data_IF_718666267158
#
_entry.id   IF_718666267158
#
_cell.length_a   1.000
_cell.length_b   1.000
_cell.length_c   1.000
_cell.angle_alpha   90.00
_cell.angle_beta   90.00
_cell.angle_gamma   90.00
#
_symmetry.space_group_name_H-M   'P 1'
#
loop_
_entity.id
_entity.type
_entity.pdbx_description
1 polymer ?
#
# COMPACT_ATOMS: atom_id res chain seq x y z
N UNK A 1 18.34 -45.01 -62.10
CA UNK A 1 19.35 -45.43 -61.61
C UNK A 1 20.45 -44.14 -61.35
N UNK A 2 19.68 -43.28 -60.66
CA UNK A 2 20.23 -41.70 -60.08
C UNK A 2 19.90 -41.55 -58.50
N UNK A 3 18.77 -41.90 -58.19
CA UNK A 3 18.58 -41.94 -56.92
C UNK A 3 19.09 -42.44 -55.63
N UNK A 4 19.81 -43.57 -55.99
CA UNK A 4 20.79 -44.23 -54.94
C UNK A 4 22.07 -43.43 -54.61
N UNK A 5 22.39 -42.47 -55.68
CA UNK A 5 23.59 -41.61 -55.28
C UNK A 5 23.45 -40.78 -54.80
N UNK A 6 22.19 -39.98 -54.86
CA UNK A 6 21.88 -39.13 -53.95
C UNK A 6 21.35 -39.00 -52.26
N UNK A 7 21.03 -40.49 -52.02
CA UNK A 7 20.61 -41.05 -50.75
C UNK A 7 21.67 -41.17 -49.96
N UNK A 8 23.33 -41.66 -50.31
CA UNK A 8 24.30 -41.89 -50.13
C UNK A 8 24.64 -40.54 -49.90
N UNK A 9 25.10 -39.64 -50.70
CA UNK A 9 25.58 -38.05 -50.39
C UNK A 9 24.81 -37.78 -49.52
N UNK A 10 23.38 -37.57 -49.02
CA UNK A 10 22.04 -37.13 -48.31
C UNK A 10 23.06 -37.77 -46.86
N UNK A 11 23.27 -38.98 -46.68
CA UNK A 11 23.43 -39.73 -45.42
C UNK A 11 24.68 -39.37 -45.11
N UNK A 12 25.86 -38.83 -45.98
CA UNK A 12 27.21 -39.07 -45.22
C UNK A 12 27.05 -36.93 -45.49
N UNK A 13 25.98 -35.90 -45.77
CA UNK A 13 26.15 -34.87 -45.35
C UNK A 13 25.41 -34.57 -43.87
N UNK A 14 24.50 -35.67 -43.68
CA UNK A 14 24.13 -35.48 -42.19
C UNK A 14 24.75 -36.02 -40.96
N UNK A 15 25.95 -37.03 -41.45
CA UNK A 15 26.71 -37.75 -40.66
C UNK A 15 28.39 -37.16 -40.35
N UNK A 16 27.58 -36.03 -41.40
CA UNK A 16 29.48 -34.95 -41.35
C UNK A 16 29.17 -33.63 -40.34
N UNK A 17 27.61 -33.38 -40.05
CA UNK A 17 27.23 -32.10 -39.23
C UNK A 17 27.12 -32.58 -37.68
N UNK A 18 28.52 -31.62 -37.36
CA UNK A 18 28.23 -32.47 -35.79
C UNK A 18 27.31 -31.73 -35.04
N UNK A 19 26.42 -30.60 -35.35
CA UNK A 19 25.38 -30.27 -34.52
C UNK A 19 24.12 -30.97 -34.56
N UNK A 20 24.09 -31.51 -35.43
CA UNK A 20 23.00 -33.61 -35.69
C UNK A 20 22.81 -33.91 -34.46
N UNK A 21 24.08 -34.75 -33.96
CA UNK A 21 24.16 -35.48 -32.58
C UNK A 21 23.85 -34.91 -31.54
N UNK A 22 24.03 -33.29 -31.72
CA UNK A 22 23.58 -32.35 -30.27
C UNK A 22 22.15 -32.62 -29.79
N UNK A 23 21.07 -32.77 -31.05
CA UNK A 23 20.13 -32.92 -30.88
C UNK A 23 19.52 -34.17 -30.69
N UNK A 24 19.96 -34.97 -31.50
CA UNK A 24 19.35 -36.49 -31.76
C UNK A 24 19.54 -37.13 -30.37
N UNK A 25 20.69 -36.94 -28.84
CA UNK A 25 21.35 -37.35 -28.14
C UNK A 25 19.66 -36.84 -27.11
N UNK A 26 19.17 -37.39 -26.06
CA UNK A 26 18.37 -36.54 -24.83
C UNK A 26 19.63 -36.38 -23.99
N UNK A 27 19.66 -35.04 -24.07
CA UNK A 27 20.34 -34.51 -22.92
C UNK A 27 20.36 -35.69 -21.74
N UNK A 28 21.67 -35.57 -20.95
CA UNK A 28 21.63 -36.63 -20.09
C UNK A 28 20.81 -35.47 -18.69
N UNK A 29 20.35 -36.76 -18.46
CA UNK A 29 19.42 -36.10 -16.88
C UNK A 29 20.20 -35.48 -16.30
N UNK A 30 19.34 -33.61 -16.50
CA UNK A 30 20.69 -32.56 -15.60
C UNK A 30 20.13 -33.16 -14.17
N UNK A 31 21.45 -33.71 -13.49
CA UNK A 31 21.66 -34.36 -12.25
C UNK A 31 20.55 -33.19 -11.22
N UNK A 32 19.32 -33.62 -10.93
CA UNK A 32 18.53 -32.65 -10.47
C UNK A 32 19.42 -31.66 -9.31
N UNK A 33 19.78 -30.99 -9.33
CA UNK A 33 20.34 -30.08 -8.32
C UNK A 33 19.24 -30.35 -7.52
N UNK A 34 19.58 -30.44 -5.83
CA UNK A 34 18.49 -30.58 -4.88
C UNK A 34 18.01 -29.38 -4.77
N UNK A 35 16.24 -29.13 -4.53
CA UNK A 35 16.33 -27.67 -4.73
C UNK A 35 16.92 -26.72 -3.87
N UNK A 36 17.48 -26.02 -4.23
CA UNK A 36 18.29 -25.31 -3.51
C UNK A 36 17.19 -24.38 -2.33
N UNK A 37 17.14 -25.17 -1.58
CA UNK A 37 16.26 -24.84 -0.13
C UNK A 37 16.21 -23.60 -0.16
N UNK A 38 15.00 -22.93 -0.17
CA UNK A 38 14.70 -21.47 -0.07
C UNK A 38 15.68 -21.28 1.24
N UNK A 39 16.73 -20.45 1.16
CA UNK A 39 17.64 -19.90 2.01
C UNK A 39 16.55 -19.12 3.11
N UNK A 40 16.76 -19.80 4.22
CA UNK A 40 15.57 -18.90 5.47
C UNK A 40 16.30 -17.44 5.34
N UNK A 41 15.11 -16.50 5.00
CA UNK A 41 15.56 -15.54 4.88
C UNK A 41 16.07 -15.46 6.48
N UNK A 42 17.47 -15.21 6.75
CA UNK A 42 17.65 -14.66 8.49
C UNK A 42 17.18 -14.07 9.16
N UNK A 43 16.12 -13.72 10.00
CA UNK A 43 15.59 -12.61 10.42
C UNK A 43 16.85 -12.09 10.97
N UNK A 44 16.68 -10.63 11.11
CA UNK A 44 17.93 -10.23 12.03
C UNK A 44 18.17 -10.36 13.06
N UNK A 45 19.18 -11.09 13.89
CA UNK A 45 19.19 -12.06 15.19
C UNK A 45 19.35 -10.53 15.85
N UNK A 46 18.67 -10.13 17.03
CA UNK A 46 18.97 -8.77 18.14
C UNK A 46 20.58 -9.54 18.44
N UNK A 47 20.93 -7.65 18.66
CA UNK A 47 22.64 -7.74 19.47
C UNK A 47 22.72 -8.67 20.59
N UNK A 48 23.99 -9.32 20.65
CA UNK A 48 23.86 -10.30 21.84
C UNK A 48 24.34 -9.12 23.29
N UNK A 49 23.85 -9.39 24.29
CA UNK A 49 24.82 -8.53 25.26
C UNK A 49 25.75 -8.34 25.48
N UNK A 50 26.65 -7.23 25.17
CA UNK A 50 27.98 -6.77 25.15
C UNK A 50 28.57 -6.76 23.98
N UNK A 51 27.52 -6.30 22.44
CA UNK A 51 27.73 -6.39 21.51
C UNK A 51 28.08 -4.68 21.41
N UNK A 52 29.05 -3.82 20.92
CA UNK A 52 29.35 -2.55 21.16
C UNK A 52 28.89 -2.17 19.46
N UNK A 53 27.38 -1.65 19.51
CA UNK A 53 26.87 -1.14 18.58
C UNK A 53 27.64 0.19 17.63
N UNK A 54 28.74 -0.28 17.04
CA UNK A 54 29.41 0.69 16.10
C UNK A 54 28.78 1.88 15.37
N UNK A 55 28.28 3.22 16.20
CA UNK A 55 27.19 3.80 15.52
C UNK A 55 28.40 4.53 14.39
N UNK A 56 27.98 4.67 13.19
CA UNK A 56 28.29 5.77 12.12
C UNK A 56 28.30 6.86 12.26
N UNK A 57 30.00 7.07 12.13
CA UNK A 57 29.69 9.11 12.66
C UNK A 57 28.93 9.85 11.66
N UNK A 58 29.04 9.57 10.57
CA UNK A 58 27.99 10.21 9.34
C UNK A 58 26.79 10.56 9.91
N UNK A 59 25.91 9.21 10.82
CA UNK A 59 24.53 8.69 11.48
C UNK A 59 24.50 10.27 12.71
N UNK A 60 25.68 10.34 13.48
CA UNK A 60 25.69 11.03 13.96
C UNK A 60 25.66 12.34 14.45
N UNK A 61 26.47 12.64 13.33
CA UNK A 61 26.74 14.35 12.28
C UNK A 61 25.46 15.11 12.11
N UNK A 62 24.81 13.87 11.02
CA UNK A 62 23.14 14.61 10.72
C UNK A 62 22.77 14.44 11.54
N UNK A 63 22.66 13.66 12.98
CA UNK A 63 22.09 13.97 13.44
C UNK A 63 21.89 15.30 14.68
N UNK A 64 23.22 15.30 14.58
CA UNK A 64 23.90 16.88 15.35
C UNK A 64 23.22 17.91 14.57
N UNK A 65 23.50 18.02 13.15
CA UNK A 65 23.63 19.09 12.63
C UNK A 65 21.41 19.19 12.10
N UNK A 66 20.60 18.12 12.49
CA UNK A 66 18.90 18.59 12.39
C UNK A 66 18.73 18.92 13.94
N UNK A 67 20.03 18.79 14.83
CA UNK A 67 19.29 19.51 16.54
C UNK A 67 19.69 20.70 16.81
N UNK A 68 20.89 21.28 15.74
CA UNK A 68 21.20 22.56 15.67
C UNK A 68 20.57 23.15 14.80
N UNK A 69 20.22 23.18 13.87
CA UNK A 69 19.39 23.52 12.52
C UNK A 69 17.90 24.06 13.80
N UNK A 70 18.06 25.64 13.61
CA UNK A 70 16.62 26.32 14.09
C UNK A 70 15.73 25.97 13.21
N UNK A 71 14.75 25.58 13.22
CA UNK A 71 13.15 25.06 12.17
C UNK A 71 12.94 26.56 11.81
N UNK A 72 12.25 26.49 10.79
CA UNK A 72 11.83 27.71 10.52
C UNK A 72 10.26 28.14 11.29
N UNK A 73 10.04 29.55 11.36
CA UNK A 73 9.04 29.51 12.00
C UNK A 73 7.83 29.21 11.52
N UNK A 74 7.01 28.52 12.04
CA UNK A 74 5.04 27.85 11.45
C UNK A 74 4.61 29.12 10.50
N UNK A 75 4.06 29.04 9.49
CA UNK A 75 3.41 29.79 9.15
C UNK A 75 2.61 30.75 9.71
N UNK A 76 2.11 32.02 9.51
CA UNK A 76 1.18 32.83 10.08
C UNK A 76 -0.07 32.17 9.31
N UNK A 77 -0.94 31.88 10.30
CA UNK A 77 -2.73 31.80 10.46
C UNK A 77 -3.05 32.93 10.30
N UNK A 78 -3.72 33.25 9.16
CA UNK A 78 -4.46 34.27 8.52
C UNK A 78 -5.33 34.33 9.73
N UNK A 79 -5.45 35.95 10.22
CA UNK A 79 -6.12 36.05 11.07
C UNK A 79 -7.53 36.73 10.72
N UNK A 80 -8.44 36.17 11.03
CA UNK A 80 -9.66 36.44 10.32
C UNK A 80 -9.93 37.93 10.72
N UNK A 81 -10.75 38.80 9.64
CA UNK A 81 -10.84 40.23 9.33
C UNK A 81 -12.17 40.02 10.26
N UNK A 82 -11.89 40.80 11.47
CA UNK A 82 -13.30 41.32 12.13
C UNK A 82 -13.96 42.95 11.20
N UNK A 83 -15.02 42.42 10.92
CA UNK A 83 -15.83 44.01 10.92
C UNK A 83 -15.51 44.97 9.97
N UNK A 84 -16.40 45.02 9.20
CA UNK A 84 -16.66 46.60 8.61
C UNK A 84 -18.44 46.39 8.47
N UNK A 85 -18.72 47.01 9.34
CA UNK A 85 -20.23 47.50 9.04
C UNK A 85 -20.19 48.47 7.71
N UNK A 86 -21.39 48.20 6.97
CA UNK A 86 -22.03 49.03 5.88
C UNK A 86 -23.12 48.36 5.49
N UNK A 87 -24.52 48.44 5.79
CA UNK A 87 -25.64 49.97 5.49
C UNK A 87 -26.45 49.39 4.96
N UNK A 88 -27.68 48.73 5.40
CA UNK A 88 -29.11 48.33 4.76
C UNK A 88 -30.01 49.00 5.64
N UNK A 89 -30.36 50.00 5.64
CA UNK A 89 -31.53 50.40 5.67
C UNK A 89 -33.20 49.90 6.35
N UNK A 90 -34.08 50.70 7.52
CA UNK A 90 -35.29 50.15 7.47
C UNK A 90 -35.99 49.42 7.99
N UNK A 91 -35.98 49.25 9.77
CA UNK A 91 -37.42 49.76 10.62
C UNK A 91 -38.95 49.35 10.29
N UNK A 92 -39.56 49.22 11.09
CA UNK A 92 -39.59 48.61 12.04
C UNK A 92 -40.36 47.50 13.34
N UNK A 93 -40.69 46.84 14.66
CA UNK A 93 -41.71 46.48 15.39
C UNK A 93 -43.06 45.38 15.22
N UNK A 94 -43.28 44.64 16.25
CA UNK A 94 -44.29 44.63 17.08
C UNK A 94 -44.16 43.47 17.87
N UNK A 95 -44.60 43.78 19.63
CA UNK A 95 -45.22 43.15 20.36
C UNK A 95 -44.39 41.86 21.01
N UNK A 96 -44.24 41.62 22.13
CA UNK A 96 -44.80 42.09 22.95
C UNK A 96 -43.47 41.39 24.71
N UNK A 97 -43.95 41.45 25.75
CA UNK A 97 -43.27 41.59 26.84
C UNK A 97 -44.00 40.07 27.77
N UNK A 98 -42.80 39.65 28.20
CA UNK A 98 -42.68 38.69 29.91
C UNK A 98 -42.13 38.06 30.01
N UNK A 99 -41.60 39.27 31.29
CA UNK A 99 -40.77 38.57 33.01
C UNK A 99 -39.43 38.12 32.98
N UNK A 100 -39.17 38.33 34.00
CA UNK A 100 -37.36 37.87 34.01
C UNK A 100 -37.85 36.54 34.72
N UNK A 101 -36.59 36.16 34.48
CA UNK A 101 -35.42 34.78 35.84
C UNK A 101 -34.69 34.96 35.64
N UNK A 102 -33.38 35.71 36.40
CA UNK A 102 -31.97 35.33 35.96
C UNK A 102 -31.69 33.64 36.55
N UNK A 103 -30.73 33.27 35.83
CA UNK A 103 -29.57 31.81 35.87
C UNK A 103 -29.04 31.87 35.27
N UNK A 104 -27.88 31.69 36.14
CA UNK A 104 -26.10 31.59 35.27
C UNK A 104 -26.05 30.80 34.22
N UNK A 105 -25.90 31.03 33.06
CA UNK A 105 -25.84 30.05 31.70
C UNK A 105 -24.73 30.45 31.59
N UNK A 106 -23.44 29.49 32.41
CA UNK A 106 -22.49 29.29 31.47
C UNK A 106 -22.33 28.81 30.23
N UNK A 107 -22.18 29.68 29.34
CA UNK A 107 -22.15 29.72 27.75
C UNK A 107 -20.74 28.64 27.95
N UNK A 108 -20.69 27.56 27.82
CA UNK A 108 -20.07 26.77 26.99
C UNK A 108 -19.94 26.44 25.42
N UNK A 109 -19.39 27.76 24.62
CA UNK A 109 -19.13 27.35 23.50
C UNK A 109 -18.47 26.20 23.09
N UNK A 110 -19.34 25.45 22.81
CA UNK A 110 -19.10 23.83 21.71
C UNK A 110 -18.40 24.81 20.82
N UNK A 111 -16.81 24.63 20.66
CA UNK A 111 -16.35 25.14 18.99
C UNK A 111 -17.35 24.51 17.66
N UNK A 112 -17.75 25.32 17.03
CA UNK A 112 -18.43 25.01 16.28
C UNK A 112 -17.35 23.84 15.08
N UNK A 113 -17.75 22.46 15.14
CA UNK A 113 -17.05 21.65 14.42
C UNK A 113 -17.23 21.52 13.17
N UNK A 114 -16.21 22.46 12.31
CA UNK A 114 -16.08 22.69 11.19
C UNK A 114 -16.14 21.13 9.78
N UNK A 115 -17.11 21.32 9.72
CA UNK A 115 -17.10 19.59 9.39
C UNK A 115 -16.05 19.64 7.91
N UNK A 116 -15.49 18.70 7.86
CA UNK A 116 -13.95 17.85 6.57
C UNK A 116 -14.80 18.46 5.34
N UNK A 117 -14.75 19.49 5.17
CA UNK A 117 -15.54 19.96 3.09
C UNK A 117 -14.05 19.07 2.32
N UNK A 118 -14.85 17.80 2.09
CA UNK A 118 -14.03 16.88 0.79
C UNK A 118 -14.62 16.29 0.63
N UNK A 119 -14.52 15.50 -0.39
CA UNK A 119 -15.32 14.84 -1.62
C UNK A 119 -15.68 13.54 -0.47
N UNK A 120 -16.68 12.93 -0.65
CA UNK A 120 -17.24 11.87 0.15
C UNK A 120 -15.99 10.51 -0.21
N UNK A 121 -15.38 9.60 0.68
CA UNK A 121 -14.52 8.60 0.70
C UNK A 121 -15.46 7.25 -0.48
N UNK A 122 -14.80 6.77 -1.59
CA UNK A 122 -15.35 5.96 -1.73
C UNK A 122 -15.72 4.71 -1.46
N UNK A 123 -17.08 4.17 -1.47
CA UNK A 123 -17.86 3.22 -0.54
C UNK A 123 -16.84 1.88 -0.77
N UNK A 124 -16.65 0.98 0.51
CA UNK A 124 -15.96 0.25 0.51
C UNK A 124 -16.16 -1.10 -0.88
N UNK A 125 -15.49 -1.91 -1.20
CA UNK A 125 -16.12 -2.81 -2.10
C UNK A 125 -16.04 -4.35 -1.61
N UNK A 126 -17.08 -4.84 -1.70
CA UNK A 126 -17.46 -6.41 -1.63
C UNK A 126 -16.89 -7.20 -2.77
N UNK A 127 -15.72 -7.71 -1.72
CA UNK A 127 -14.75 -9.30 -2.41
C UNK A 127 -15.28 -10.28 -2.17
N UNK A 128 -15.46 -11.35 -3.34
CA UNK A 128 -15.67 -12.70 -3.41
C UNK A 128 -14.78 -13.53 -2.78
N UNK A 129 -13.80 -14.20 -1.83
CA UNK A 129 -12.75 -15.36 -1.78
C UNK A 129 -12.91 -16.09 -1.79
N UNK A 130 -13.86 -16.42 -1.15
CA UNK A 130 -14.42 -18.24 -1.70
C UNK A 130 -16.10 -17.93 -1.91
N UNK A 131 -16.92 -18.65 -2.62
CA UNK A 131 -18.26 -18.77 -2.80
C UNK A 131 -19.09 -18.17 -1.71
N UNK A 132 -19.01 -18.36 -0.11
CA UNK A 132 -19.31 -17.95 0.58
C UNK A 132 -18.79 -17.04 1.93
N UNK A 133 -17.75 -16.50 1.40
CA UNK A 133 -16.89 -15.27 2.43
C UNK A 133 -16.68 -14.14 1.58
N UNK A 134 -18.05 -13.32 1.63
CA UNK A 134 -17.78 -11.61 1.07
C UNK A 134 -16.80 -11.26 2.19
N UNK A 135 -16.03 -10.47 1.51
CA UNK A 135 -15.67 -9.74 2.53
C UNK A 135 -15.69 -7.92 1.99
N UNK A 136 -15.75 -7.04 3.14
CA UNK A 136 -15.34 -5.46 2.56
C UNK A 136 -14.29 -4.83 2.87
N UNK A 137 -13.75 -4.67 1.42
CA UNK A 137 -12.51 -4.51 1.12
C UNK A 137 -12.65 -2.41 0.71
N UNK A 138 -11.90 -2.08 1.81
CA UNK A 138 -11.58 -0.27 1.23
C UNK A 138 -11.26 -0.45 0.09
N UNK A 139 -11.31 1.13 -0.61
CA UNK A 139 -11.42 1.51 -2.30
C UNK A 139 -9.65 1.46 -2.73
N UNK A 140 -9.12 2.08 -1.41
CA UNK A 140 -7.51 2.13 -0.98
C UNK A 140 -6.57 1.19 -1.31
N UNK A 141 -7.42 -0.08 -0.56
CA UNK A 141 -6.40 -1.50 -0.15
C UNK A 141 -6.88 -2.36 -1.74
N UNK A 142 -8.22 -1.77 -2.66
CA UNK A 142 -7.95 -2.57 -3.88
C UNK A 142 -7.38 -1.81 -4.94
N UNK A 143 -7.55 -0.51 -5.16
CA UNK A 143 -6.76 0.26 -6.26
C UNK A 143 -5.10 0.68 -5.91
N UNK A 144 -4.81 1.29 -4.56
CA UNK A 144 -3.56 1.93 -4.33
C UNK A 144 -2.83 0.64 -3.59
N UNK A 145 -2.98 0.40 -2.80
CA UNK A 145 -2.03 -0.41 -1.48
C UNK A 145 -2.08 -1.82 -1.94
N UNK A 146 -2.93 -2.16 -3.22
CA UNK A 146 -3.10 -3.69 -3.66
C UNK A 146 -3.30 -4.51 -2.79
N UNK A 147 -3.12 -4.45 -1.18
CA UNK A 147 -2.92 -5.67 -0.23
C UNK A 147 -4.37 -5.44 0.62
N UNK A 148 -4.82 -6.06 1.68
CA UNK A 148 -5.83 -6.21 2.42
C UNK A 148 -5.23 -7.21 3.40
N UNK A 149 -6.21 -7.35 4.66
CA UNK A 149 -5.48 -8.28 5.92
C UNK A 149 -7.14 -8.33 6.44
N UNK A 150 -8.03 -9.23 5.82
CA UNK A 150 -9.24 -9.11 6.77
C UNK A 150 -9.35 -10.17 7.78
N UNK A 151 -10.16 -9.87 8.56
CA UNK A 151 -10.79 -10.78 9.51
C UNK A 151 -11.93 -11.21 9.29
N UNK A 152 -12.86 -12.69 8.69
CA UNK A 152 -13.78 -13.03 8.85
C UNK A 152 -13.89 -14.16 9.97
N UNK A 153 -15.43 -14.37 10.12
CA UNK A 153 -15.59 -15.51 11.07
C UNK A 153 -14.85 -16.86 10.84
N UNK A 154 -14.43 -16.86 9.22
CA UNK A 154 -13.70 -18.52 8.83
C UNK A 154 -12.42 -18.03 9.09
N UNK A 155 -11.79 -17.27 9.54
CA UNK A 155 -10.30 -17.28 9.95
C UNK A 155 -9.51 -15.88 9.18
N UNK A 156 -8.57 -15.66 9.02
CA UNK A 156 -7.50 -14.36 8.41
C UNK A 156 -7.38 -14.57 7.41
N UNK A 157 -7.25 -13.65 6.40
CA UNK A 157 -7.25 -13.55 5.47
C UNK A 157 -5.68 -12.26 4.55
N UNK A 158 -4.94 -13.20 3.63
CA UNK A 158 -4.19 -11.99 2.80
C UNK A 158 -4.97 -11.74 1.66
N UNK A 159 -5.29 -10.72 1.07
CA UNK A 159 -5.85 -10.55 -0.41
C UNK A 159 -4.80 -9.66 -1.25
N UNK A 160 -4.86 -10.07 -2.06
CA UNK A 160 -3.94 -9.21 -3.43
C UNK A 160 -4.97 -8.91 -4.17
N UNK A 161 -4.72 -7.66 -5.00
CA UNK A 161 -5.33 -7.01 -5.94
C UNK A 161 -4.39 -6.97 -7.52
N UNK A 162 -4.87 -7.11 -8.30
CA UNK A 162 -4.30 -6.73 -10.05
C UNK A 162 -3.95 -5.08 -9.85
N UNK A 163 -3.72 -4.01 -10.61
CA UNK A 163 -3.69 -2.89 -11.10
C UNK A 163 -5.09 -2.46 -11.08
N UNK A 164 -6.29 -3.46 -11.96
CA UNK A 164 -7.32 -3.17 -12.62
C UNK A 164 -8.42 -3.52 -11.09
N UNK A 165 -7.71 -3.61 -9.86
CA UNK A 165 -8.78 -4.05 -8.82
C UNK A 165 -9.47 -5.59 -8.64
N UNK A 166 -9.25 -6.07 -9.79
CA UNK A 166 -8.78 -8.15 -9.71
C UNK A 166 -8.49 -8.73 -8.70
N UNK A 167 -9.27 -9.65 -7.82
CA UNK A 167 -8.30 -10.50 -6.66
C UNK A 167 -7.58 -11.56 -7.74
N UNK A 168 -6.30 -11.19 -7.14
CA UNK A 168 -5.32 -12.45 -7.80
C UNK A 168 -5.02 -13.26 -7.18
N UNK A 169 -4.59 -13.26 -5.66
CA UNK A 169 -4.12 -13.73 -5.18
C UNK A 169 -4.99 -13.74 -3.43
N UNK A 170 -5.31 -14.81 -2.88
CA UNK A 170 -5.76 -14.97 -1.50
C UNK A 170 -5.17 -15.81 -0.72
N UNK A 171 -4.85 -15.94 0.49
CA UNK A 171 -4.79 -17.39 1.19
C UNK A 171 -5.10 -16.89 2.58
N UNK A 172 -5.78 -17.91 3.15
CA UNK A 172 -6.23 -18.08 4.54
C UNK A 172 -4.77 -18.53 5.68
N UNK A 173 -4.38 -17.43 6.44
CA UNK A 173 -3.32 -17.62 7.60
C UNK A 173 -3.52 -18.06 9.36
N UNK A 174 -4.85 -18.63 9.48
CA UNK A 174 -5.38 -18.91 10.24
C UNK A 174 -6.32 -18.50 10.61
#
# INVERSE_FOLDING_TARGET
MSENIDIITAINELLGDPEYWDQALPLPPRAEHPPLGSTPTQQPRAPKVGTIIQRSAHINKKKQEILMTVLPPPPKRPQGRTTTAGLSTDVPSIAGPSTADATTDTVTVRPALLMPTGPLPPPPIPVQIEPEVIVDVPHFCVHVSRKYKARTLHGRWVLRFSRTGQLRYHRKVS
#
